data_IF_275055915110
#
_entry.id   IF_275055915110
#
_cell.length_a   1.000
_cell.length_b   1.000
_cell.length_c   1.000
_cell.angle_alpha   90.00
_cell.angle_beta   90.00
_cell.angle_gamma   90.00
#
_symmetry.space_group_name_H-M   'P 1'
#
loop_
_entity.id
_entity.type
_entity.pdbx_description
1 polymer ?
#
# COMPACT_ATOMS: atom_id res chain seq x y z
N UNK A 1 -51.97 55.80 26.00
CA UNK A 1 -53.41 56.30 24.95
C UNK A 1 -52.54 55.24 24.13
N UNK A 2 -53.12 53.75 24.16
CA UNK A 2 -53.96 53.59 22.58
C UNK A 2 -52.96 52.86 21.64
N UNK A 3 -52.94 51.11 21.86
CA UNK A 3 -53.86 50.34 21.26
C UNK A 3 -53.82 51.04 19.38
N UNK A 4 -53.43 49.26 18.99
CA UNK A 4 -54.19 48.10 18.00
C UNK A 4 -53.18 47.35 17.58
N UNK A 5 -52.60 46.14 18.39
CA UNK A 5 -53.75 44.67 17.43
C UNK A 5 -53.57 44.53 16.04
N UNK A 6 -53.36 43.00 15.70
CA UNK A 6 -53.99 42.39 15.07
C UNK A 6 -53.67 42.33 13.47
N UNK A 7 -52.76 41.33 13.11
CA UNK A 7 -53.60 39.79 12.33
C UNK A 7 -52.63 39.08 12.37
N UNK A 8 -52.14 37.81 12.82
CA UNK A 8 -52.29 36.40 12.40
C UNK A 8 -52.57 36.08 11.01
N UNK A 9 -51.86 35.65 10.06
CA UNK A 9 -52.69 35.01 9.16
C UNK A 9 -51.77 33.81 8.47
N UNK A 10 -51.59 32.81 9.50
CA UNK A 10 -51.60 31.58 8.37
C UNK A 10 -50.98 31.42 6.61
N UNK A 11 -50.14 31.15 6.36
CA UNK A 11 -49.89 30.26 5.24
C UNK A 11 -48.23 29.94 5.56
N UNK A 12 -48.17 28.99 6.45
CA UNK A 12 -47.05 27.71 6.72
C UNK A 12 -47.17 26.11 6.54
N UNK A 13 -48.49 25.95 6.38
CA UNK A 13 -48.77 24.22 5.41
C UNK A 13 -48.90 23.65 4.00
N UNK A 14 -48.45 24.48 3.37
CA UNK A 14 -48.21 23.99 2.25
C UNK A 14 -46.72 24.00 1.61
N UNK A 15 -45.81 24.48 1.99
CA UNK A 15 -44.56 24.51 1.36
C UNK A 15 -43.60 23.29 1.54
N UNK A 16 -44.27 22.49 3.15
CA UNK A 16 -42.96 21.28 3.75
C UNK A 16 -43.57 20.23 2.94
N UNK A 17 -44.66 20.41 2.23
CA UNK A 17 -44.95 18.34 1.24
C UNK A 17 -44.43 18.61 -0.13
N UNK A 18 -44.12 19.62 -0.54
CA UNK A 18 -43.44 19.93 -2.34
C UNK A 18 -41.95 19.38 -1.61
N UNK A 19 -41.05 20.05 -0.72
CA UNK A 19 -39.95 19.78 -0.21
C UNK A 19 -39.61 18.63 0.03
N UNK A 20 -40.45 17.79 0.63
CA UNK A 20 -40.30 16.50 1.10
C UNK A 20 -40.47 15.31 -0.42
N UNK A 21 -41.30 16.07 -1.17
CA UNK A 21 -41.20 15.03 -2.49
C UNK A 21 -40.25 15.02 -3.02
N UNK A 22 -39.59 15.80 -3.16
CA UNK A 22 -38.65 16.67 -4.28
C UNK A 22 -37.43 15.93 -3.45
N UNK A 23 -37.05 15.46 -1.72
CA UNK A 23 -35.61 15.23 -1.23
C UNK A 23 -35.82 13.69 -1.61
N UNK A 24 -37.36 13.22 -1.77
CA UNK A 24 -37.54 11.57 -1.92
C UNK A 24 -36.95 11.19 -2.96
N UNK A 25 -37.75 12.44 -4.16
CA UNK A 25 -37.03 11.83 -5.23
C UNK A 25 -35.61 11.89 -5.38
N UNK A 26 -34.74 13.08 -5.22
CA UNK A 26 -33.40 12.87 -5.59
C UNK A 26 -32.88 11.81 -4.63
N UNK A 27 -33.19 11.19 -3.38
CA UNK A 27 -32.24 10.23 -3.09
C UNK A 27 -33.12 8.82 -3.70
N UNK A 28 -34.00 8.81 -4.60
CA UNK A 28 -34.84 7.53 -4.92
C UNK A 28 -33.55 7.37 -6.55
N UNK A 29 -33.90 8.52 -7.21
CA UNK A 29 -32.57 9.00 -8.63
C UNK A 29 -31.26 8.86 -7.87
N UNK A 30 -30.46 8.73 -6.50
CA UNK A 30 -29.41 8.35 -6.52
C UNK A 30 -28.89 6.91 -5.65
N UNK A 31 -30.08 6.18 -5.28
CA UNK A 31 -30.21 4.89 -5.01
C UNK A 31 -30.25 4.19 -6.35
N UNK A 32 -31.04 4.59 -7.61
CA UNK A 32 -31.29 4.12 -8.63
C UNK A 32 -29.85 4.03 -9.36
N UNK A 33 -29.03 5.19 -9.90
CA UNK A 33 -27.68 5.25 -10.04
C UNK A 33 -26.71 4.70 -9.39
N UNK A 34 -26.73 4.52 -8.11
CA UNK A 34 -25.76 3.23 -7.51
C UNK A 34 -26.23 1.95 -7.36
N UNK A 35 -27.02 1.59 -7.80
CA UNK A 35 -28.08 0.08 -8.17
C UNK A 35 -27.56 -0.26 -9.41
N UNK A 36 -27.43 1.03 -10.60
CA UNK A 36 -26.95 0.56 -12.01
C UNK A 36 -25.44 0.12 -12.31
N UNK A 37 -24.63 1.22 -11.07
CA UNK A 37 -23.03 1.19 -10.95
C UNK A 37 -22.84 -0.26 -10.36
N UNK A 38 -23.77 -0.68 -9.41
CA UNK A 38 -23.18 -2.19 -8.60
C UNK A 38 -23.79 -2.80 -9.76
N UNK A 39 -24.76 -2.91 -10.35
CA UNK A 39 -24.95 -3.74 -11.63
C UNK A 39 -24.10 -3.97 -12.46
N UNK A 40 -23.56 -3.02 -13.02
CA UNK A 40 -22.56 -2.98 -14.38
C UNK A 40 -20.89 -3.47 -13.76
N UNK A 41 -20.95 -3.79 -12.23
CA UNK A 41 -19.70 -3.98 -11.60
C UNK A 41 -19.87 -5.45 -11.07
N UNK A 42 -21.18 -5.88 -11.40
CA UNK A 42 -21.72 -6.97 -10.47
C UNK A 42 -22.49 -8.34 -10.51
N UNK A 43 -23.24 -7.70 -11.93
CA UNK A 43 -23.60 -9.08 -12.79
C UNK A 43 -23.60 -9.01 -13.91
N UNK A 44 -22.83 -9.76 -14.11
CA UNK A 44 -22.18 -9.97 -15.74
C UNK A 44 -21.77 -11.89 -15.86
N UNK A 45 -22.93 -12.61 -15.50
CA UNK A 45 -22.80 -14.12 -15.70
C UNK A 45 -24.19 -14.54 -16.55
N UNK A 46 -24.79 -14.75 -17.79
CA UNK A 46 -25.27 -15.80 -17.93
C UNK A 46 -25.01 -15.73 -19.59
N UNK A 47 -24.82 -16.42 -20.86
CA UNK A 47 -25.89 -17.25 -22.19
C UNK A 47 -25.18 -16.31 -23.14
N UNK A 48 -24.63 -17.05 -23.63
CA UNK A 48 -24.49 -17.79 -24.84
C UNK A 48 -24.73 -16.74 -26.48
N UNK A 49 -23.62 -16.27 -27.22
CA UNK A 49 -23.88 -15.78 -28.67
C UNK A 49 -22.50 -15.60 -29.41
N UNK A 50 -22.41 -16.48 -30.23
CA UNK A 50 -21.23 -16.44 -31.03
C UNK A 50 -20.85 -14.92 -31.42
N UNK A 51 -19.24 -14.56 -31.98
CA UNK A 51 -19.08 -13.59 -33.00
C UNK A 51 -18.07 -12.50 -32.68
N UNK A 52 -16.40 -13.61 -32.62
CA UNK A 52 -15.06 -12.71 -32.79
C UNK A 52 -15.22 -11.16 -32.74
N UNK A 53 -13.89 -10.87 -32.01
CA UNK A 53 -13.47 -9.42 -31.42
C UNK A 53 -12.53 -9.29 -30.62
N UNK A 54 -10.98 -9.34 -30.93
CA UNK A 54 -9.94 -9.58 -30.04
C UNK A 54 -10.10 -8.46 -28.93
N UNK A 55 -10.11 -8.28 -27.46
CA UNK A 55 -9.31 -7.62 -26.25
C UNK A 55 -9.11 -8.41 -25.45
N UNK A 56 -7.45 -8.58 -25.35
CA UNK A 56 -7.23 -9.06 -24.28
C UNK A 56 -7.07 -8.49 -22.60
N UNK A 57 -8.08 -8.74 -21.95
CA UNK A 57 -8.15 -7.82 -20.97
C UNK A 57 -6.90 -9.17 -20.28
N UNK A 58 -5.85 -9.08 -19.76
CA UNK A 58 -5.10 -10.05 -19.07
C UNK A 58 -5.53 -10.48 -17.32
N UNK A 59 -6.22 -11.53 -17.64
CA UNK A 59 -6.50 -12.09 -16.36
C UNK A 59 -5.57 -12.42 -15.69
N UNK A 60 -5.50 -11.66 -14.10
CA UNK A 60 -4.29 -11.65 -13.03
C UNK A 60 -3.24 -12.74 -12.86
N UNK A 61 -4.14 -13.92 -13.35
CA UNK A 61 -3.56 -15.70 -13.10
C UNK A 61 -1.86 -15.36 -13.96
N UNK A 62 -2.06 -14.50 -14.82
CA UNK A 62 -1.20 -15.47 -16.14
C UNK A 62 0.13 -15.12 -15.82
N UNK A 63 0.30 -13.32 -14.65
CA UNK A 63 1.60 -13.02 -14.35
C UNK A 63 2.44 -13.77 -13.27
N UNK A 64 1.43 -14.19 -11.85
CA UNK A 64 1.86 -15.38 -11.20
C UNK A 64 2.35 -16.80 -11.90
N UNK A 65 2.37 -17.17 -12.81
CA UNK A 65 3.08 -18.11 -13.24
C UNK A 65 4.52 -18.34 -13.83
N UNK A 66 4.73 -17.30 -14.03
CA UNK A 66 6.53 -16.47 -14.13
C UNK A 66 7.28 -16.15 -12.94
N UNK A 67 6.80 -16.42 -12.16
CA UNK A 67 7.64 -16.11 -10.87
C UNK A 67 7.96 -16.86 -10.05
N UNK A 68 9.19 -16.78 -9.73
CA UNK A 68 9.89 -17.73 -9.23
C UNK A 68 9.66 -18.22 -7.72
N UNK A 69 9.81 -19.63 -7.31
CA UNK A 69 9.20 -20.11 -6.35
C UNK A 69 9.47 -19.31 -4.98
N UNK A 70 10.34 -18.71 -5.25
CA UNK A 70 10.44 -17.59 -3.98
C UNK A 70 9.79 -16.08 -3.55
N UNK A 71 9.16 -15.80 -5.03
CA UNK A 71 8.39 -14.43 -5.48
C UNK A 71 6.85 -15.01 -5.08
N UNK A 72 6.58 -16.05 -5.22
CA UNK A 72 5.81 -16.87 -5.16
C UNK A 72 5.23 -16.94 -3.48
N UNK A 73 6.58 -17.27 -2.71
CA UNK A 73 6.25 -17.21 -1.26
C UNK A 73 5.96 -16.07 -0.63
N UNK A 74 6.73 -15.20 -1.45
CA UNK A 74 6.40 -13.50 -0.91
C UNK A 74 5.42 -13.24 -1.10
N UNK A 75 4.33 -13.16 -2.34
CA UNK A 75 3.48 -13.27 -2.62
C UNK A 75 2.08 -13.83 -1.36
N UNK A 76 2.23 -15.22 -0.89
CA UNK A 76 2.11 -16.10 -0.06
C UNK A 76 1.75 -15.38 1.67
N UNK A 77 2.89 -14.83 1.12
CA UNK A 77 2.95 -14.43 2.69
C UNK A 77 1.61 -13.60 3.71
N UNK A 78 0.80 -13.58 4.74
CA UNK A 78 0.21 -13.15 5.40
C UNK A 78 0.44 -11.17 5.56
N UNK A 79 1.97 -11.17 5.50
CA UNK A 79 2.38 -9.90 6.03
C UNK A 79 1.88 -8.93 4.58
N UNK A 80 2.31 -9.41 3.23
CA UNK A 80 1.53 -8.83 2.26
C UNK A 80 0.34 -8.58 2.19
N UNK A 81 -0.67 -9.54 2.24
CA UNK A 81 -1.89 -9.56 1.85
C UNK A 81 -2.13 -8.63 3.58
N UNK A 82 -2.16 -8.53 4.63
CA UNK A 82 -3.15 -7.85 5.39
C UNK A 82 -1.66 -7.79 6.64
N UNK A 83 -1.08 -6.65 6.46
CA UNK A 83 -0.52 -6.22 6.96
C UNK A 83 -0.89 -5.69 8.24
N UNK A 84 -0.32 -5.56 9.33
CA UNK A 84 -1.16 -5.38 10.68
C UNK A 84 -1.13 -3.56 10.67
N UNK A 85 0.43 -2.98 10.88
CA UNK A 85 0.62 -2.07 10.26
C UNK A 85 1.69 -1.70 9.20
N UNK A 86 1.46 -0.21 8.39
CA UNK A 86 2.64 -0.25 7.55
C UNK A 86 2.94 0.83 7.49
N UNK A 87 4.70 1.31 7.90
CA UNK A 87 5.20 2.51 8.28
C UNK A 87 6.58 2.36 6.98
N UNK A 88 5.91 3.71 6.08
CA UNK A 88 7.02 4.32 4.93
C UNK A 88 8.06 4.76 6.24
N UNK A 89 9.41 4.60 5.90
CA UNK A 89 10.42 5.54 6.49
C UNK A 89 11.01 6.50 5.80
N UNK A 90 10.60 7.29 5.91
CA UNK A 90 10.47 9.11 4.97
C UNK A 90 11.93 9.88 4.56
N UNK A 91 13.02 9.36 4.90
CA UNK A 91 14.15 9.21 4.28
C UNK A 91 14.55 8.12 3.69
N UNK A 92 15.00 8.27 2.48
CA UNK A 92 15.59 7.65 1.68
C UNK A 92 17.27 7.18 2.11
N UNK A 93 18.00 6.01 1.83
CA UNK A 93 18.81 5.61 2.18
C UNK A 93 20.00 5.82 0.83
N UNK A 94 21.20 6.43 1.13
CA UNK A 94 22.27 6.07 0.20
C UNK A 94 23.28 5.96 0.80
N UNK A 95 24.16 4.66 0.17
CA UNK A 95 24.49 3.21 1.14
C UNK A 95 25.80 3.05 0.05
N UNK A 96 26.99 3.42 0.50
CA UNK A 96 27.91 2.77 -0.52
C UNK A 96 27.99 0.94 -0.22
N UNK A 97 28.27 0.36 -1.24
CA UNK A 97 28.14 -1.51 -1.41
C UNK A 97 29.26 -2.13 -0.60
N UNK A 98 29.26 -3.08 -0.32
CA UNK A 98 30.85 -3.90 -0.43
C UNK A 98 31.37 -3.75 -1.74
N UNK A 99 32.44 -3.30 -1.73
CA UNK A 99 33.82 -3.80 -2.75
C UNK A 99 33.84 -5.13 -2.82
N UNK A 100 33.72 -5.71 -4.82
CA UNK A 100 34.40 -6.91 -4.74
C UNK A 100 35.87 -7.08 -4.82
N UNK A 101 36.41 -5.87 -4.83
CA UNK A 101 38.05 -5.79 -4.46
C UNK A 101 38.49 -5.06 -3.29
N UNK A 102 38.88 -5.94 -2.06
CA UNK A 102 39.06 -5.27 -0.89
C UNK A 102 40.57 -4.29 -1.61
N UNK A 103 41.31 -4.36 -2.55
CA UNK A 103 42.17 -3.21 -2.28
C UNK A 103 42.14 -2.13 -3.27
N UNK A 104 40.36 -2.01 -3.83
CA UNK A 104 39.93 -0.74 -4.74
C UNK A 104 38.43 -0.21 -3.74
N UNK A 105 38.25 0.08 -2.83
CA UNK A 105 36.73 0.23 -2.42
C UNK A 105 35.70 0.92 -3.52
N UNK A 106 36.57 1.79 -3.79
CA UNK A 106 35.60 2.45 -5.16
C UNK A 106 34.69 1.86 -6.32
N UNK A 107 35.11 0.60 -6.33
CA UNK A 107 34.09 -0.52 -7.53
C UNK A 107 33.15 -0.89 -6.49
N UNK A 108 33.10 -1.02 -5.09
CA UNK A 108 31.46 -1.34 -5.05
C UNK A 108 30.21 -0.41 -5.50
N UNK A 109 30.69 0.71 -5.68
CA UNK A 109 29.23 1.61 -6.42
C UNK A 109 28.90 1.81 -4.91
N UNK A 110 27.41 2.36 -5.07
CA UNK A 110 26.30 2.58 -4.19
C UNK A 110 24.66 2.62 -4.56
N UNK A 111 23.70 2.32 -3.23
CA UNK A 111 22.80 1.89 -3.63
C UNK A 111 21.49 3.06 -3.28
N UNK A 112 20.72 3.18 -3.75
CA UNK A 112 19.71 4.11 -3.02
C UNK A 112 18.41 3.63 -3.27
N UNK A 113 17.43 3.52 -1.96
CA UNK A 113 16.59 2.90 -2.02
C UNK A 113 15.31 3.69 -0.82
N UNK A 114 14.12 3.70 -0.55
CA UNK A 114 13.23 3.90 -0.56
C UNK A 114 12.63 2.47 0.91
N UNK A 115 12.55 2.19 2.05
CA UNK A 115 11.96 1.33 2.93
C UNK A 115 10.57 1.91 3.21
N UNK A 116 9.47 0.51 3.05
CA UNK A 116 8.14 0.64 3.79
C UNK A 116 8.56 -0.90 4.89
N UNK A 117 8.47 -0.19 6.14
CA UNK A 117 8.04 -1.68 6.83
C UNK A 117 6.81 -2.29 7.04
N UNK A 118 6.95 -3.60 7.09
CA UNK A 118 5.30 -4.44 7.40
C UNK A 118 5.07 -4.67 8.71
N UNK A 119 4.45 -4.45 9.98
CA UNK A 119 4.72 -4.70 10.84
C UNK A 119 3.85 -5.67 11.48
N UNK A 120 3.94 -6.67 11.84
CA UNK A 120 2.99 -7.89 12.78
C UNK A 120 2.06 -6.62 14.21
N UNK A 121 2.55 -6.06 14.48
CA UNK A 121 1.69 -5.13 15.52
C UNK A 121 1.50 -4.09 15.21
N UNK A 122 0.57 -3.15 16.03
CA UNK A 122 0.30 -2.06 16.15
C UNK A 122 1.52 -1.23 16.87
N UNK A 123 1.67 -1.73 18.34
CA UNK A 123 2.75 -0.97 18.93
C UNK A 123 4.30 -0.84 18.33
N UNK A 124 4.60 -1.86 17.29
CA UNK A 124 5.49 -1.93 16.51
C UNK A 124 5.81 -0.61 15.87
N UNK A 125 4.83 0.13 15.48
CA UNK A 125 5.29 1.72 15.35
C UNK A 125 5.48 2.29 15.98
N UNK A 126 5.32 2.67 17.55
CA UNK A 126 5.51 3.03 18.23
C UNK A 126 7.38 2.97 18.70
N UNK A 127 7.69 1.99 18.74
CA UNK A 127 8.86 1.10 19.09
C UNK A 127 9.93 1.59 17.41
N UNK A 128 9.36 1.58 16.65
CA UNK A 128 10.14 2.05 15.46
C UNK A 128 10.29 3.55 15.93
N UNK A 129 9.56 4.22 15.90
CA UNK A 129 9.80 5.66 16.03
C UNK A 129 11.06 6.18 17.48
N UNK A 130 10.73 5.50 18.02
CA UNK A 130 11.60 5.47 19.15
C UNK A 130 12.51 4.76 19.27
N UNK A 131 12.89 4.44 17.88
CA UNK A 131 14.35 3.95 17.65
C UNK A 131 14.73 3.97 16.14
N UNK A 132 13.97 5.03 15.83
CA UNK A 132 14.55 5.44 14.46
C UNK A 132 16.00 5.11 14.40
N UNK A 133 16.94 6.04 14.90
CA UNK A 133 18.36 5.94 14.68
C UNK A 133 18.83 5.02 14.48
N UNK A 134 18.42 3.26 15.82
CA UNK A 134 18.69 2.46 15.31
C UNK A 134 18.09 1.63 14.29
N UNK A 135 16.97 1.54 14.26
CA UNK A 135 16.60 1.06 12.75
C UNK A 135 16.95 1.05 11.76
N UNK A 136 17.39 2.75 11.34
CA UNK A 136 18.48 3.40 9.85
C UNK A 136 19.63 2.58 10.39
N UNK A 137 20.42 2.76 11.38
CA UNK A 137 21.51 2.15 11.41
C UNK A 137 21.71 0.84 11.05
N UNK A 138 21.01 -0.23 11.34
CA UNK A 138 20.86 -1.38 11.20
C UNK A 138 20.60 -1.56 10.04
N UNK A 139 19.76 -1.19 9.02
CA UNK A 139 19.30 -1.18 7.72
C UNK A 139 21.02 -0.60 7.24
N UNK A 140 21.07 0.30 7.16
CA UNK A 140 22.61 0.49 6.46
C UNK A 140 23.85 -0.54 6.67
N UNK A 141 23.94 -1.06 7.81
CA UNK A 141 24.85 -1.93 8.19
C UNK A 141 24.38 -3.52 7.17
N UNK A 142 22.91 -3.92 7.14
CA UNK A 142 22.64 -5.03 6.35
C UNK A 142 22.79 -4.77 4.82
N UNK A 143 22.45 -3.69 4.84
CA UNK A 143 22.92 -3.54 2.79
C UNK A 143 24.22 -2.93 2.59
N UNK A 144 25.18 -2.55 3.46
CA UNK A 144 26.86 -2.60 3.28
C UNK A 144 27.38 -3.54 3.09
N UNK A 145 27.10 -4.52 3.20
CA UNK A 145 27.21 -6.03 3.18
C UNK A 145 27.17 -6.80 1.79
N UNK A 146 25.90 -5.83 1.23
CA UNK A 146 26.31 -6.91 -0.44
C UNK A 146 26.95 -6.03 -1.66
N UNK A 147 27.14 -6.45 -2.52
CA UNK A 147 27.76 -6.54 -3.37
C UNK A 147 26.80 -5.69 -4.60
N UNK A 148 27.27 -4.63 -5.82
CA UNK A 148 26.35 -4.55 -6.75
C UNK A 148 25.86 -5.48 -7.16
N UNK A 149 26.83 -6.23 -7.72
CA UNK A 149 26.31 -7.34 -8.39
C UNK A 149 25.33 -8.63 -7.54
N UNK A 150 24.77 -8.74 -6.50
CA UNK A 150 23.90 -9.27 -5.59
C UNK A 150 22.94 -8.35 -5.86
N UNK A 151 22.82 -7.38 -5.40
CA UNK A 151 21.95 -6.53 -5.40
C UNK A 151 21.22 -6.51 -6.96
N UNK A 152 21.94 -6.28 -8.17
CA UNK A 152 21.21 -6.38 -9.77
C UNK A 152 20.25 -7.64 -9.11
N UNK A 153 19.91 -8.89 -8.99
CA UNK A 153 19.25 -9.56 -8.79
C UNK A 153 18.28 -9.43 -8.10
N UNK A 154 16.72 -9.75 -8.89
CA UNK A 154 15.72 -10.02 -7.33
C UNK A 154 15.80 -10.86 -6.19
N UNK A 155 16.56 -11.88 -6.37
CA UNK A 155 16.62 -12.77 -5.39
C UNK A 155 17.99 -12.19 -4.56
N UNK A 156 19.27 -11.01 -4.84
CA UNK A 156 19.81 -10.84 -4.22
C UNK A 156 18.99 -9.40 -3.19
N UNK A 157 17.95 -9.14 -3.98
CA UNK A 157 16.89 -7.66 -3.26
C UNK A 157 16.03 -8.62 -2.02
N UNK A 158 15.85 -9.63 -2.30
CA UNK A 158 14.57 -10.13 -1.38
C UNK A 158 15.90 -10.82 0.15
N UNK A 159 16.88 -11.30 -0.08
CA UNK A 159 18.12 -11.65 0.22
C UNK A 159 18.50 -10.42 1.22
N UNK A 160 18.23 -9.46 0.91
CA UNK A 160 18.41 -8.12 1.31
C UNK A 160 17.68 -7.62 2.17
N UNK A 161 16.19 -7.62 2.07
CA UNK A 161 14.87 -7.84 2.62
C UNK A 161 14.85 -8.72 3.62
N UNK A 162 15.03 -9.96 3.65
CA UNK A 162 15.16 -11.08 4.88
C UNK A 162 15.85 -10.47 6.07
N UNK A 163 17.53 -10.25 5.39
CA UNK A 163 18.40 -9.84 6.59
C UNK A 163 18.08 -8.52 6.94
N UNK A 164 17.40 -7.71 6.60
CA UNK A 164 17.18 -6.12 6.80
C UNK A 164 16.01 -6.78 8.27
N UNK A 165 15.19 -7.32 7.82
CA UNK A 165 13.85 -8.11 8.39
C UNK A 165 14.51 -8.69 10.02
N UNK A 166 15.47 -9.76 9.69
CA UNK A 166 16.15 -10.58 10.71
C UNK A 166 17.03 -9.48 11.64
N UNK A 167 17.86 -8.65 10.76
CA UNK A 167 18.80 -7.79 12.07
C UNK A 167 17.43 -6.72 12.75
N UNK A 168 16.59 -6.22 12.51
CA UNK A 168 15.64 -5.49 12.76
C UNK A 168 15.00 -6.09 13.69
N UNK A 169 14.57 -7.42 13.92
CA UNK A 169 14.41 -7.87 14.46
C UNK A 169 14.55 -8.79 15.74
N UNK A 170 15.96 -8.42 16.01
CA UNK A 170 17.12 -8.39 16.78
C UNK A 170 17.25 -7.47 17.66
N UNK A 171 16.79 -6.40 17.35
CA UNK A 171 16.84 -5.30 18.41
C UNK A 171 15.46 -4.50 18.50
N UNK A 172 14.38 -5.17 18.22
CA UNK A 172 13.21 -5.14 18.55
C UNK A 172 12.68 -5.99 19.64
N UNK A 173 11.85 -5.39 20.71
CA UNK A 173 11.68 -5.77 22.16
C UNK A 173 10.17 -6.34 22.26
N UNK A 174 8.91 -5.09 21.68
CA UNK A 174 7.95 -5.02 21.88
C UNK A 174 7.03 -5.55 20.72
N UNK A 175 7.76 -6.22 19.79
CA UNK A 175 7.12 -6.54 18.03
C UNK A 175 7.93 -6.69 17.35
N UNK A 176 7.50 -6.60 16.09
CA UNK A 176 8.21 -6.98 15.01
C UNK A 176 7.45 -6.79 13.26
N UNK A 177 9.09 -6.77 12.85
CA UNK A 177 9.12 -6.26 11.46
C UNK A 177 8.56 -7.63 10.83
N UNK A 178 7.65 -7.93 10.35
CA UNK A 178 7.11 -9.22 9.45
C UNK A 178 7.34 -9.23 8.04
N UNK A 179 8.02 -7.94 7.07
CA UNK A 179 8.50 -7.85 5.91
C UNK A 179 8.89 -6.77 6.01
N UNK A 180 9.33 -6.34 4.82
CA UNK A 180 10.30 -5.05 4.20
C UNK A 180 9.94 -5.13 2.60
N UNK A 181 9.49 -4.05 2.02
CA UNK A 181 9.35 -3.33 0.69
C UNK A 181 9.88 -1.85 0.30
N UNK A 182 10.65 -2.33 -0.83
CA UNK A 182 11.37 -1.26 -1.49
C UNK A 182 10.63 -0.21 -2.32
N UNK A 183 9.83 0.44 -2.16
CA UNK A 183 9.02 1.57 -3.21
C UNK A 183 9.76 2.31 -4.23
N UNK A 184 11.24 2.22 -4.02
CA UNK A 184 12.48 2.70 -5.11
C UNK A 184 13.51 1.71 -4.90
N UNK A 185 14.57 1.66 -5.51
CA UNK A 185 15.55 0.95 -5.71
C UNK A 185 16.56 1.46 -6.92
N UNK A 186 17.40 2.24 -6.91
CA UNK A 186 18.10 2.65 -7.74
C UNK A 186 19.56 1.76 -7.30
N UNK A 187 20.38 1.40 -8.29
CA UNK A 187 21.66 0.62 -8.31
C UNK A 187 22.54 1.25 -8.99
N UNK A 188 24.01 1.93 -8.47
CA UNK A 188 24.65 2.56 -9.39
C UNK A 188 25.70 1.56 -8.92
N UNK A 189 26.98 1.04 -10.12
CA UNK A 189 27.79 -0.61 -9.85
C UNK A 189 28.89 0.72 -9.86
#
# INVERSE_FOLDING_TARGET
>A
MAEEEKKEGATEEKKGKGLLFIIIGVVVAVLVLIGVVVFMFMGGDDEEGDGHGGGHTPAPTAAVANLSPEQQALLQNEAFKNPVAIQPLEKEFVINLKSPNPDNLREGGYVKFSITLLLGDKNTVKEVDAKLDIVRNVITDAASAYTSAELQSAQGRQKLAASIVSSLNSVMTDGKVAAVVFPNFILQP
#
